data_IF_598667623434
#
_entry.id   IF_598667623434
#
_cell.length_a   1.000
_cell.length_b   1.000
_cell.length_c   1.000
_cell.angle_alpha   90.00
_cell.angle_beta   90.00
_cell.angle_gamma   90.00
#
_symmetry.space_group_name_H-M   'P 1'
#
loop_
_entity.id
_entity.type
_entity.pdbx_description
1 polymer ?
#
# COMPACT_ATOMS: atom_id res chain seq x y z
N UNK A 1 -0.94 -28.72 5.62
CA UNK A 1 -0.07 -28.16 5.08
C UNK A 1 1.92 -28.54 5.25
N UNK A 2 2.18 -29.15 4.55
CA UNK A 2 3.22 -29.61 4.73
C UNK A 2 4.43 -29.21 4.05
N UNK A 3 5.59 -29.53 4.66
CA UNK A 3 7.40 -29.18 4.90
C UNK A 3 7.49 -30.35 3.79
N UNK A 4 7.81 -29.55 2.27
CA UNK A 4 8.70 -30.57 1.67
C UNK A 4 10.62 -30.30 1.98
N UNK A 5 11.01 -29.19 2.32
CA UNK A 5 12.29 -29.04 1.95
C UNK A 5 12.20 -27.75 2.82
N UNK A 6 14.23 -27.42 3.06
CA UNK A 6 14.84 -26.33 3.59
C UNK A 6 16.61 -26.32 3.02
N UNK A 7 16.35 -24.91 2.44
CA UNK A 7 18.08 -25.02 1.91
C UNK A 7 17.96 -23.76 2.25
N UNK A 8 19.07 -23.42 2.96
CA UNK A 8 19.77 -22.61 4.08
C UNK A 8 18.19 -21.71 4.70
N UNK A 9 18.01 -20.36 4.43
CA UNK A 9 17.03 -19.81 4.92
C UNK A 9 15.52 -19.82 4.51
N UNK A 10 15.49 -20.85 2.86
CA UNK A 10 14.17 -20.69 2.41
C UNK A 10 13.37 -22.16 2.96
N UNK A 11 12.69 -22.19 3.31
CA UNK A 11 11.44 -22.74 3.63
C UNK A 11 10.46 -23.47 2.59
N UNK A 12 10.04 -24.06 1.81
CA UNK A 12 9.23 -24.82 0.92
C UNK A 12 8.38 -25.79 1.64
N UNK A 13 7.22 -25.09 0.96
CA UNK A 13 5.95 -25.76 1.71
C UNK A 13 5.03 -26.20 0.73
N UNK A 14 4.00 -27.46 0.70
CA UNK A 14 3.03 -27.81 -0.06
C UNK A 14 1.99 -27.52 0.94
N UNK A 15 0.84 -27.12 -0.39
CA UNK A 15 -0.33 -26.98 -0.04
C UNK A 15 -1.10 -27.59 0.28
N UNK A 16 -1.72 -28.62 1.14
CA UNK A 16 -2.46 -29.43 1.25
C UNK A 16 -4.00 -29.28 0.65
N UNK A 17 -4.17 -29.22 -0.53
CA UNK A 17 -5.25 -28.58 -1.24
C UNK A 17 -5.27 -29.55 -2.74
N UNK A 18 -6.21 -29.15 -3.24
CA UNK A 18 -6.47 -29.67 -4.89
C UNK A 18 -5.83 -29.06 -5.36
N UNK A 19 -5.37 -27.39 -5.13
CA UNK A 19 -4.66 -26.94 -5.90
C UNK A 19 -3.31 -27.10 -6.64
N UNK A 20 -2.75 -27.69 -7.60
CA UNK A 20 -1.64 -27.65 -8.13
C UNK A 20 -1.93 -29.41 -8.73
N UNK A 21 -3.23 -30.04 -8.33
CA UNK A 21 -3.40 -31.26 -9.47
C UNK A 21 -3.91 -30.90 -10.69
N UNK A 22 -3.78 -31.35 -11.82
CA UNK A 22 -4.53 -31.11 -13.08
C UNK A 22 -6.12 -31.46 -12.93
N UNK A 23 -6.99 -31.67 -11.65
CA UNK A 23 -8.00 -31.35 -11.19
C UNK A 23 -8.78 -30.34 -10.83
N UNK A 24 -7.60 -28.91 -10.23
CA UNK A 24 -7.91 -28.00 -10.45
C UNK A 24 -7.86 -26.87 -11.43
N UNK A 25 -7.31 -27.39 -12.46
CA UNK A 25 -7.19 -26.41 -13.44
C UNK A 25 -8.24 -26.66 -14.30
N UNK A 26 -9.18 -28.02 -14.18
CA UNK A 26 -10.48 -28.24 -14.76
C UNK A 26 -12.19 -27.74 -14.22
N UNK A 27 -11.63 -27.06 -12.68
CA UNK A 27 -12.50 -26.29 -12.40
C UNK A 27 -12.86 -25.03 -13.18
N UNK A 28 -14.66 -24.90 -13.32
CA UNK A 28 -15.22 -24.06 -13.94
C UNK A 28 -15.11 -23.09 -12.68
N UNK A 29 -15.29 -22.07 -13.12
CA UNK A 29 -15.93 -20.91 -12.08
C UNK A 29 -16.82 -20.77 -11.73
N UNK A 30 -17.80 -20.83 -10.63
CA UNK A 30 -19.55 -21.10 -10.53
C UNK A 30 -19.39 -19.49 -10.31
N UNK A 31 -18.98 -18.43 -10.73
CA UNK A 31 -19.46 -16.99 -11.19
C UNK A 31 -20.13 -16.56 -9.98
N UNK A 32 -20.78 -17.02 -8.34
CA UNK A 32 -21.70 -16.70 -7.19
C UNK A 32 -19.73 -16.37 -6.78
N UNK A 33 -19.39 -15.27 -6.26
CA UNK A 33 -18.59 -14.65 -5.44
C UNK A 33 -19.35 -14.01 -4.33
N UNK A 34 -19.51 -14.12 -3.13
CA UNK A 34 -20.21 -13.64 -1.98
C UNK A 34 -20.03 -11.98 -1.37
N UNK A 35 -21.20 -10.85 -1.47
CA UNK A 35 -21.16 -9.90 -1.38
C UNK A 35 -20.54 -9.68 0.37
N UNK A 36 -19.09 -9.18 0.45
CA UNK A 36 -19.05 -8.82 1.26
C UNK A 36 -18.96 -7.46 1.73
N UNK A 37 -19.79 -6.80 2.37
CA UNK A 37 -20.68 -5.47 3.15
C UNK A 37 -19.20 -4.42 3.12
N UNK A 38 -18.17 -5.17 3.99
CA UNK A 38 -17.24 -4.46 4.14
C UNK A 38 -16.43 -3.72 3.56
N UNK A 39 -15.89 -4.41 2.49
CA UNK A 39 -15.79 -4.48 1.07
C UNK A 39 -16.14 -3.35 0.16
N UNK A 40 -17.64 -3.65 0.21
CA UNK A 40 -18.09 -1.81 -0.26
C UNK A 40 -17.68 -0.68 -0.68
N UNK A 41 -17.29 -0.46 0.63
CA UNK A 41 -16.38 0.88 0.57
C UNK A 41 -15.24 0.77 -0.77
N UNK A 42 -14.62 0.13 -0.81
CA UNK A 42 -13.91 0.08 -1.77
C UNK A 42 -14.02 -0.77 -3.24
N UNK A 43 -15.11 -1.49 -3.22
CA UNK A 43 -15.77 -2.10 -4.89
C UNK A 43 -17.20 -2.24 -4.23
N UNK A 44 -17.90 -1.28 -5.86
CA UNK A 44 -19.56 -1.69 -5.94
C UNK A 44 -20.39 -3.01 -5.95
N UNK A 45 -18.98 -3.71 -6.72
CA UNK A 45 -19.73 -4.92 -6.59
C UNK A 45 -19.93 -5.79 -5.53
N UNK A 46 -19.75 -5.27 -4.00
CA UNK A 46 -20.30 -6.06 -2.51
C UNK A 46 -21.16 -4.73 -2.01
N UNK A 47 -21.67 -4.13 -3.32
CA UNK A 47 -22.80 -3.20 -3.03
C UNK A 47 -23.89 -3.55 -2.85
N UNK A 48 -24.71 -5.03 -2.57
CA UNK A 48 -25.22 -5.84 -2.62
C UNK A 48 -26.71 -5.07 -1.99
N UNK A 49 -27.04 -4.23 -2.62
CA UNK A 49 -28.66 -3.64 -2.12
C UNK A 49 -29.51 -5.11 -1.97
N UNK A 50 -30.15 -5.38 -0.70
CA UNK A 50 -31.04 -6.06 0.15
C UNK A 50 -32.18 -6.20 -1.21
N UNK A 51 -32.42 -6.41 -2.64
CA UNK A 51 -33.38 -6.49 -3.11
C UNK A 51 -33.64 -8.22 -3.68
N UNK A 52 -34.48 -8.92 -3.49
CA UNK A 52 -34.91 -10.11 -3.71
C UNK A 52 -34.62 -10.54 -5.32
N UNK A 53 -35.15 -9.47 -6.39
CA UNK A 53 -34.84 -9.82 -7.79
C UNK A 53 -33.57 -9.86 -8.22
N UNK A 54 -32.42 -9.41 -7.20
CA UNK A 54 -31.18 -9.55 -7.54
C UNK A 54 -30.54 -11.37 -7.50
N UNK A 55 -31.24 -12.06 -6.75
CA UNK A 55 -30.99 -13.17 -6.57
C UNK A 55 -31.15 -14.32 -7.88
N UNK A 56 -32.22 -13.36 -9.01
CA UNK A 56 -32.29 -14.46 -10.09
C UNK A 56 -30.61 -14.58 -11.24
N UNK A 57 -30.07 -15.82 -11.78
CA UNK A 57 -29.10 -15.58 -12.55
C UNK A 57 -29.25 -14.57 -13.80
N UNK A 58 -28.76 -13.68 -13.57
CA UNK A 58 -28.70 -12.48 -15.13
C UNK A 58 -28.42 -13.95 -16.01
N UNK A 59 -28.91 -13.84 -17.29
CA UNK A 59 -28.81 -14.98 -18.43
C UNK A 59 -27.79 -13.74 -19.14
N UNK A 60 -26.44 -14.11 -19.20
CA UNK A 60 -26.17 -13.05 -20.09
C UNK A 60 -26.11 -13.62 -21.00
N UNK A 61 -26.81 -12.80 -22.26
CA UNK A 61 -26.95 -13.85 -23.28
C UNK A 61 -25.91 -13.23 -24.24
N UNK A 62 -25.17 -14.33 -24.66
CA UNK A 62 -23.55 -14.52 -25.17
C UNK A 62 -23.44 -13.58 -26.75
N UNK A 63 -23.57 -12.07 -26.46
CA UNK A 63 -23.26 -11.40 -27.78
C UNK A 63 -21.51 -11.54 -27.80
N UNK A 64 -21.08 -12.09 -28.76
CA UNK A 64 -20.05 -12.02 -29.62
C UNK A 64 -18.37 -11.07 -29.18
N UNK A 65 -17.65 -11.49 -28.77
CA UNK A 65 -16.29 -11.13 -28.54
C UNK A 65 -15.50 -10.30 -30.16
N UNK A 66 -16.09 -9.35 -30.53
CA UNK A 66 -15.66 -8.28 -31.14
C UNK A 66 -13.92 -8.21 -30.84
N UNK A 67 -12.87 -8.62 -31.04
CA UNK A 67 -11.31 -8.47 -30.70
C UNK A 67 -11.51 -7.29 -31.90
N UNK A 68 -10.97 -6.53 -31.46
CA UNK A 68 -10.27 -4.80 -32.03
C UNK A 68 -10.27 -3.49 -31.14
N UNK A 69 -10.02 -3.52 -30.25
CA UNK A 69 -9.18 -1.94 -29.76
C UNK A 69 -8.17 -2.01 -29.01
N UNK A 70 -7.05 -1.68 -29.18
CA UNK A 70 -6.36 -1.43 -28.13
C UNK A 70 -6.61 -0.83 -26.98
N UNK A 71 -6.46 -0.79 -25.90
CA UNK A 71 -6.97 -0.21 -24.32
C UNK A 71 -6.41 1.59 -24.33
N UNK A 72 -7.14 2.31 -24.52
CA UNK A 72 -6.62 3.64 -24.50
C UNK A 72 -6.54 4.05 -23.08
N UNK A 73 -5.43 4.71 -23.08
CA UNK A 73 -4.60 5.22 -22.12
C UNK A 73 -5.28 4.67 -20.78
N UNK A 74 -5.03 3.99 -19.95
CA UNK A 74 -6.02 4.16 -18.32
C UNK A 74 -5.71 5.34 -17.90
N UNK A 75 -6.81 6.63 -17.62
CA UNK A 75 -6.74 7.88 -16.95
C UNK A 75 -5.86 7.40 -15.86
N UNK A 76 -4.85 8.52 -15.10
CA UNK A 76 -4.36 8.24 -14.16
C UNK A 76 -5.39 8.41 -13.44
N UNK A 77 -5.21 7.66 -11.91
CA UNK A 77 -6.00 8.24 -10.96
C UNK A 77 -6.34 9.40 -10.50
N UNK A 78 -7.88 9.91 -10.23
CA UNK A 78 -8.30 11.72 -9.97
C UNK A 78 -7.24 11.65 -8.42
N UNK A 79 -6.49 12.73 -8.88
CA UNK A 79 -5.27 13.44 -7.81
C UNK A 79 -6.28 14.19 -6.65
N UNK A 80 -6.44 12.71 -5.64
CA UNK A 80 -6.80 13.35 -4.52
C UNK A 80 -6.05 14.60 -3.78
N UNK A 81 -7.17 15.06 -3.40
CA UNK A 81 -6.74 16.63 -2.91
C UNK A 81 -5.77 17.15 -3.26
N UNK A 82 -6.16 18.44 -4.44
CA UNK A 82 -5.63 19.50 -4.20
C UNK A 82 -5.39 20.28 -2.87
N UNK A 83 -4.44 20.50 -2.10
CA UNK A 83 -4.15 20.88 -0.86
C UNK A 83 -2.91 21.03 -0.64
N UNK A 84 -1.88 20.32 -1.20
CA UNK A 84 -0.61 20.92 -0.56
C UNK A 84 0.56 20.85 -1.90
N UNK A 85 0.96 21.69 -2.27
CA UNK A 85 1.88 22.21 -3.58
C UNK A 85 2.86 21.07 -3.76
N UNK A 86 2.83 21.17 -4.67
CA UNK A 86 3.78 20.20 -5.29
C UNK A 86 5.26 20.51 -4.83
N UNK A 87 6.37 19.78 -3.93
CA UNK A 87 7.20 20.09 -3.20
C UNK A 87 7.93 20.62 -3.98
N UNK A 88 8.87 22.07 -3.53
CA UNK A 88 9.92 22.20 -4.05
C UNK A 88 10.94 21.41 -4.58
N UNK A 89 11.39 21.22 -5.02
CA UNK A 89 13.08 19.93 -5.23
C UNK A 89 13.94 20.81 -3.99
N UNK A 90 13.70 19.52 -3.05
CA UNK A 90 14.96 20.18 -1.84
C UNK A 90 14.31 20.46 -0.55
N UNK A 91 13.03 21.04 -0.66
CA UNK A 91 12.12 21.16 0.99
C UNK A 91 11.69 19.82 1.45
N UNK A 92 11.71 19.85 2.75
CA UNK A 92 11.20 19.15 3.48
C UNK A 92 9.31 18.55 3.68
N UNK A 93 8.99 17.48 3.06
CA UNK A 93 7.36 17.12 3.14
C UNK A 93 6.91 16.85 4.63
N UNK A 94 5.95 17.39 4.78
CA UNK A 94 5.15 17.28 5.62
C UNK A 94 4.19 16.25 5.86
N UNK A 95 3.61 15.41 6.59
CA UNK A 95 2.41 14.67 6.62
C UNK A 95 2.09 13.89 7.86
N UNK A 96 0.28 13.71 8.05
CA UNK A 96 -0.05 13.94 9.08
C UNK A 96 0.09 11.86 9.11
N UNK A 97 0.48 11.86 10.96
CA UNK A 97 0.20 10.27 10.90
C UNK A 97 -0.51 10.19 12.43
N UNK A 98 -1.53 9.28 12.11
CA UNK A 98 -2.52 8.64 13.10
C UNK A 98 -1.78 7.61 14.22
N UNK A 99 -1.93 7.64 15.28
CA UNK A 99 -1.25 6.61 16.46
C UNK A 99 -2.04 4.94 16.31
N UNK A 100 -1.81 4.31 16.53
CA UNK A 100 -2.02 3.00 16.44
C UNK A 100 -2.35 2.11 15.58
N UNK A 101 -1.36 1.94 14.28
CA UNK A 101 -0.76 1.50 13.51
C UNK A 101 0.20 1.23 13.49
N UNK A 102 0.65 0.20 12.11
CA UNK A 102 2.28 0.06 12.20
C UNK A 102 3.04 0.96 11.37
N UNK A 103 2.41 2.22 10.78
CA UNK A 103 2.61 3.30 10.04
C UNK A 103 2.97 3.43 8.73
N UNK A 104 2.61 1.47 8.04
CA UNK A 104 2.67 1.51 6.75
C UNK A 104 2.06 2.52 5.40
N UNK A 105 0.86 2.77 6.07
CA UNK A 105 -0.08 3.87 5.38
C UNK A 105 0.79 5.07 4.78
N UNK A 106 1.88 5.13 5.99
CA UNK A 106 2.53 6.63 5.85
C UNK A 106 3.65 6.75 4.80
N UNK A 107 4.42 5.20 5.09
CA UNK A 107 5.66 4.50 4.20
C UNK A 107 5.36 4.75 2.70
N UNK A 108 3.77 4.72 2.62
CA UNK A 108 3.39 4.81 1.15
C UNK A 108 3.39 5.87 0.58
N UNK A 109 2.42 6.94 1.91
CA UNK A 109 2.31 8.20 1.48
C UNK A 109 4.10 9.31 1.00
N UNK A 110 4.84 8.65 2.22
CA UNK A 110 6.23 9.62 1.73
C UNK A 110 6.64 8.89 0.34
N UNK A 111 6.92 7.69 -0.51
CA UNK A 111 7.04 6.60 -1.40
C UNK A 111 6.62 7.82 -2.51
N UNK A 112 5.38 7.99 -2.17
CA UNK A 112 4.76 8.72 -3.22
C UNK A 112 4.70 10.11 -3.60
N UNK A 113 5.05 10.89 -2.53
CA UNK A 113 5.39 12.08 -2.07
C UNK A 113 6.44 12.36 -3.27
N UNK A 114 7.62 11.24 -2.73
CA UNK A 114 8.90 11.76 -3.48
C UNK A 114 9.25 11.35 -4.96
N UNK A 115 8.21 10.89 -5.79
CA UNK A 115 8.07 10.48 -7.01
C UNK A 115 9.10 11.45 -7.74
N UNK A 116 9.91 11.13 -8.34
CA UNK A 116 10.43 11.84 -9.12
C UNK A 116 11.76 12.72 -8.81
N UNK A 117 11.75 13.00 -7.20
CA UNK A 117 12.82 13.76 -6.83
C UNK A 117 14.34 12.65 -6.64
N UNK A 118 15.19 13.48 -6.95
CA UNK A 118 16.92 12.99 -6.72
C UNK A 118 16.91 13.13 -5.42
N UNK A 119 16.70 13.88 -4.67
CA UNK A 119 16.65 14.05 -3.01
C UNK A 119 15.91 14.89 -2.34
N UNK A 120 14.64 13.76 -1.52
CA UNK A 120 13.71 13.95 -0.81
C UNK A 120 13.59 13.58 0.69
N UNK A 121 13.21 14.90 1.79
CA UNK A 121 12.92 14.24 3.08
C UNK A 121 11.64 14.29 3.42
N UNK A 122 10.59 13.40 4.36
CA UNK A 122 9.56 13.29 4.72
C UNK A 122 9.48 13.82 6.05
N UNK A 123 8.66 14.05 6.59
CA UNK A 123 8.74 13.75 8.03
C UNK A 123 7.26 14.03 8.45
N UNK A 124 7.46 13.10 9.59
CA UNK A 124 5.64 12.39 9.70
C UNK A 124 5.45 13.19 11.43
N UNK A 125 4.37 13.70 11.60
CA UNK A 125 4.00 14.31 12.88
C UNK A 125 2.62 13.79 13.29
N UNK A 126 2.47 13.29 15.00
CA UNK A 126 1.19 12.61 15.05
C UNK A 126 0.68 13.57 15.51
N UNK A 127 -0.97 13.70 15.72
CA UNK A 127 -2.33 14.49 15.97
C UNK A 127 -2.13 16.08 15.50
N UNK A 128 -1.17 16.39 14.42
CA UNK A 128 -0.95 17.45 14.01
C UNK A 128 0.33 18.74 14.60
N UNK A 129 0.81 17.46 15.14
CA UNK A 129 1.87 18.18 16.57
C UNK A 129 3.08 18.34 16.07
N UNK A 130 3.52 19.63 15.64
CA UNK A 130 4.82 19.93 14.88
C UNK A 130 6.50 19.23 15.98
N UNK A 131 5.63 19.33 16.88
CA UNK A 131 6.66 19.13 17.74
C UNK A 131 7.15 17.50 18.56
N UNK A 132 6.11 16.48 18.08
CA UNK A 132 6.36 15.54 18.19
C UNK A 132 6.19 14.62 16.57
N UNK A 133 7.52 14.39 16.06
CA UNK A 133 8.21 13.48 15.25
C UNK A 133 8.18 12.04 15.37
N UNK A 134 7.16 11.83 14.77
CA UNK A 134 7.24 10.45 14.38
C UNK A 134 7.17 9.41 13.19
N UNK A 135 7.53 10.17 12.36
CA UNK A 135 8.48 9.27 11.58
C UNK A 135 9.31 10.49 10.84
N UNK A 136 10.99 9.50 10.40
CA UNK A 136 11.46 10.32 8.79
C UNK A 136 11.49 9.30 7.87
N UNK A 137 11.56 10.00 6.88
CA UNK A 137 12.18 8.85 5.36
C UNK A 137 12.89 10.27 4.36
N UNK A 138 14.15 9.44 4.13
CA UNK A 138 14.97 10.07 3.41
C UNK A 138 15.45 9.73 2.42
N UNK A 139 15.39 10.75 1.06
CA UNK A 139 16.10 9.72 0.36
C UNK A 139 16.83 10.70 -0.66
N UNK A 140 17.99 9.98 -0.79
CA UNK A 140 19.21 10.99 -1.49
C UNK A 140 20.08 10.08 -2.62
N UNK A 141 19.56 10.26 -3.91
CA UNK A 141 20.60 10.15 -5.11
C UNK A 141 21.52 10.25 -5.32
N UNK A 142 22.24 11.34 -4.52
CA UNK A 142 23.38 12.14 -5.11
C UNK A 142 24.57 12.00 -4.31
N UNK A 143 24.61 11.51 -3.20
CA UNK A 143 25.91 10.53 -2.05
C UNK A 143 26.40 9.54 -2.60
N UNK A 144 25.35 8.61 -3.28
CA UNK A 144 26.02 7.38 -3.58
C UNK A 144 24.64 5.99 -2.65
N UNK A 145 23.26 6.80 -2.90
CA UNK A 145 22.29 6.33 -3.39
C UNK A 145 21.85 5.65 -1.33
N UNK A 146 20.99 6.80 -0.62
CA UNK A 146 20.84 6.66 1.10
C UNK A 146 19.39 6.61 0.32
N UNK A 147 18.52 5.53 1.08
CA UNK A 147 17.29 5.36 1.79
C UNK A 147 16.95 5.06 3.20
N UNK A 148 16.14 5.64 3.89
CA UNK A 148 16.19 5.36 5.12
C UNK A 148 14.46 5.54 5.81
N UNK A 149 13.76 4.47 6.03
CA UNK A 149 12.73 5.24 6.92
C UNK A 149 12.79 4.80 8.68
N UNK A 150 12.39 5.77 9.44
CA UNK A 150 12.46 5.88 10.87
C UNK A 150 10.92 6.06 11.36
N UNK A 151 11.19 5.50 12.54
CA UNK A 151 10.08 5.84 13.02
C UNK A 151 9.70 5.93 14.53
N UNK A 152 9.14 6.99 15.18
CA UNK A 152 8.97 6.88 16.84
C UNK A 152 8.54 5.74 16.92
N UNK A 153 9.40 4.39 18.08
CA UNK A 153 9.02 3.03 18.39
C UNK A 153 7.92 3.25 19.41
N UNK A 154 7.66 4.21 20.44
CA UNK A 154 6.85 4.11 21.40
C UNK A 154 5.56 4.44 20.51
N UNK A 155 5.58 4.69 19.30
CA UNK A 155 4.03 5.41 19.14
C UNK A 155 4.00 4.00 17.67
N UNK A 156 4.88 3.71 16.92
CA UNK A 156 4.64 2.87 16.17
C UNK A 156 6.11 1.56 15.93
N UNK A 157 5.27 0.75 17.21
CA UNK A 157 6.37 -0.61 17.22
C UNK A 157 7.15 -1.39 16.65
N UNK A 158 8.53 -1.60 16.22
CA UNK A 158 8.97 -2.10 15.52
C UNK A 158 9.54 -3.64 15.58
N UNK A 159 9.87 -4.56 15.08
CA UNK A 159 11.00 -5.23 15.41
C UNK A 159 12.78 -5.47 15.53
N UNK A 160 12.64 -4.16 14.86
CA UNK A 160 14.17 -3.65 14.72
C UNK A 160 14.75 -2.02 15.25
N UNK A 161 15.79 -2.60 16.09
CA UNK A 161 15.86 -1.09 16.62
C UNK A 161 16.37 -0.11 15.80
N UNK A 162 17.33 -0.73 14.43
CA UNK A 162 17.69 0.22 13.22
C UNK A 162 16.47 1.16 12.68
N UNK A 163 15.15 0.93 12.81
CA UNK A 163 14.41 1.57 12.59
C UNK A 163 13.75 2.07 13.31
N UNK A 164 13.80 2.56 14.48
CA UNK A 164 13.54 3.53 15.45
C UNK A 164 14.50 4.36 15.26
N UNK A 165 13.24 5.50 15.46
CA UNK A 165 14.17 7.23 15.59
C UNK A 165 15.58 7.23 16.89
N UNK A 166 16.12 8.03 16.21
CA UNK A 166 17.24 7.96 17.20
C UNK A 166 17.52 9.49 17.86
N UNK A 167 18.03 10.03 19.33
CA UNK A 167 18.30 11.22 19.15
C UNK A 167 18.60 11.73 18.38
N UNK A 168 19.92 11.57 17.34
CA UNK A 168 20.71 12.04 16.39
C UNK A 168 19.54 12.25 15.27
N UNK A 169 18.53 11.16 14.79
CA UNK A 169 17.70 11.65 13.90
C UNK A 169 16.47 12.79 13.78
N UNK A 170 16.23 12.71 15.29
CA UNK A 170 15.75 13.58 15.85
C UNK A 170 16.11 15.14 15.87
N UNK A 171 17.79 15.72 15.92
CA UNK A 171 18.45 16.62 15.62
C UNK A 171 18.34 17.14 14.23
N UNK A 172 18.47 15.85 13.39
CA UNK A 172 18.39 16.28 11.89
C UNK A 172 17.16 17.26 11.76
N UNK A 173 16.21 17.10 12.08
CA UNK A 173 15.03 18.04 11.75
C UNK A 173 15.34 19.94 12.28
N UNK A 174 16.15 20.00 13.40
CA UNK A 174 16.47 20.89 13.28
C UNK A 174 17.65 22.44 12.30
N UNK A 175 17.78 21.36 11.36
CA UNK A 175 18.69 21.64 10.12
C UNK A 175 17.96 21.92 8.78
N UNK A 176 16.77 21.33 8.83
CA UNK A 176 15.75 21.11 7.98
C UNK A 176 14.52 22.15 7.75
N UNK A 177 14.34 23.17 8.96
CA UNK A 177 13.46 24.19 9.41
C UNK A 177 14.07 25.84 9.05
#
# INVERSE_FOLDING_TARGET
MDKLTSVDTHLFFRWAGAWGKPAAFRQHYSQNEPAIGLLAVISEAHNSLTDPETLLPRAIEDSALEAGGAPDAVPAPPAGAAGQGQPRPGQPITIWMMPGGDGGRQSYQALGRCTGQIACKVFGYVDGRPDKLAFLYVRDRRAGWTEIMLWDCTVFPRAKSGECLSAASQKSIDYAI
#
